data_IF_976348154127
#
_entry.id   IF_976348154127
#
_cell.length_a   1.000
_cell.length_b   1.000
_cell.length_c   1.000
_cell.angle_alpha   90.00
_cell.angle_beta   90.00
_cell.angle_gamma   90.00
#
_symmetry.space_group_name_H-M   'P 1'
#
loop_
_entity.id
_entity.type
_entity.pdbx_description
1 polymer ?
#
# COMPACT_ATOMS: atom_id res chain seq x y z
N UNK A 1 30.31 46.77 21.86
CA UNK A 1 30.67 45.62 21.89
C UNK A 1 29.12 45.08 20.92
N UNK A 2 29.72 44.47 19.85
CA UNK A 2 28.63 43.96 18.96
C UNK A 2 27.55 42.58 19.56
N UNK A 3 26.94 43.16 20.15
CA UNK A 3 26.12 41.28 20.30
C UNK A 3 25.37 40.92 19.07
N UNK A 4 25.81 39.89 18.76
CA UNK A 4 25.60 39.30 17.71
C UNK A 4 24.54 38.15 18.35
N UNK A 5 23.36 37.99 18.04
CA UNK A 5 22.15 37.28 18.26
C UNK A 5 22.29 36.21 17.25
N UNK A 6 22.42 35.21 17.23
CA UNK A 6 22.01 34.40 15.95
C UNK A 6 20.94 33.71 16.45
N UNK A 7 19.91 34.13 15.74
CA UNK A 7 18.51 33.72 16.11
C UNK A 7 18.40 32.33 15.08
N UNK A 8 18.48 30.98 15.56
CA UNK A 8 18.36 30.00 14.57
C UNK A 8 17.05 30.03 14.73
N UNK A 9 16.63 30.49 13.97
CA UNK A 9 14.70 29.89 13.41
C UNK A 9 14.80 28.19 12.94
N UNK A 10 15.20 27.21 13.73
CA UNK A 10 14.35 25.62 13.71
C UNK A 10 13.10 25.75 12.98
N UNK A 11 13.09 26.41 11.61
CA UNK A 11 11.60 25.99 11.12
C UNK A 11 11.44 24.50 11.13
N UNK A 12 10.80 24.27 12.12
CA UNK A 12 10.36 22.43 12.23
C UNK A 12 8.58 22.75 11.03
N UNK A 13 9.12 22.35 9.89
CA UNK A 13 8.26 22.24 8.84
C UNK A 13 7.77 21.09 9.39
N UNK A 14 6.49 21.30 10.36
CA UNK A 14 5.26 20.17 10.58
C UNK A 14 4.62 20.33 9.39
N UNK A 15 5.15 19.56 8.32
CA UNK A 15 3.94 19.23 7.38
C UNK A 15 3.34 17.85 7.62
N UNK A 16 2.13 18.26 7.13
CA UNK A 16 1.16 17.24 7.38
C UNK A 16 1.71 16.78 6.01
N UNK A 17 2.00 15.45 5.97
CA UNK A 17 2.54 14.64 4.86
C UNK A 17 1.26 14.91 3.48
N UNK A 18 1.47 15.46 2.70
CA UNK A 18 0.45 15.67 1.61
C UNK A 18 0.77 14.37 0.80
N UNK A 19 -0.35 13.93 0.56
CA UNK A 19 -0.64 12.36 0.11
C UNK A 19 -1.37 11.41 0.82
N UNK A 20 -0.92 11.12 1.67
CA UNK A 20 -1.36 9.89 2.75
C UNK A 20 -0.54 8.86 2.15
N UNK A 21 -1.44 7.34 1.91
CA UNK A 21 -0.66 6.42 1.63
C UNK A 21 -0.57 6.24 0.33
N UNK A 22 -1.11 7.50 -0.84
CA UNK A 22 -0.48 7.68 -1.98
C UNK A 22 0.93 8.00 -1.87
N UNK A 23 1.24 8.77 -0.96
CA UNK A 23 3.11 9.06 -1.14
C UNK A 23 3.71 7.98 -1.28
N UNK A 24 3.49 7.27 -0.82
CA UNK A 24 4.05 5.39 -0.53
C UNK A 24 4.43 4.53 -1.61
N UNK A 25 3.40 5.08 -2.97
CA UNK A 25 3.11 4.47 -3.78
C UNK A 25 4.06 4.98 -5.26
N UNK A 26 5.11 4.16 -5.59
CA UNK A 26 5.70 4.12 -6.83
C UNK A 26 5.18 3.81 -7.67
N UNK A 27 4.94 4.38 -8.88
CA UNK A 27 4.36 4.41 -9.95
C UNK A 27 4.92 3.12 -10.54
N UNK A 28 5.87 2.64 -10.58
CA UNK A 28 6.49 1.30 -10.81
C UNK A 28 6.06 -0.07 -9.87
N UNK A 29 5.69 0.61 -9.21
CA UNK A 29 4.80 -0.48 -8.22
C UNK A 29 3.24 -1.19 -8.44
N UNK A 30 2.86 -0.15 -9.82
CA UNK A 30 1.59 -0.17 -10.00
C UNK A 30 1.92 -1.27 -11.10
N UNK A 31 1.04 -2.28 -11.02
CA UNK A 31 0.75 -3.14 -12.28
C UNK A 31 -0.68 -3.76 -12.64
N UNK A 32 -1.48 -3.04 -13.76
CA UNK A 32 -2.72 -2.95 -14.14
C UNK A 32 -3.13 -4.07 -14.89
N UNK A 33 -2.08 -5.14 -15.62
CA UNK A 33 -2.83 -6.07 -15.85
C UNK A 33 -2.01 -7.62 -15.98
N UNK A 34 -2.09 -7.59 -14.61
CA UNK A 34 -1.37 -8.70 -14.06
C UNK A 34 -1.91 -10.21 -14.24
N UNK A 35 -1.21 -11.47 -13.99
CA UNK A 35 -2.19 -12.63 -14.05
C UNK A 35 -1.51 -13.53 -12.70
N UNK A 36 -2.17 -14.17 -12.14
CA UNK A 36 -1.70 -15.26 -11.27
C UNK A 36 -2.68 -16.49 -11.60
N UNK A 37 -1.81 -17.12 -10.90
CA UNK A 37 -2.46 -18.94 -11.22
C UNK A 37 -2.88 -19.45 -10.16
N UNK A 38 -3.00 -18.69 -8.76
CA UNK A 38 -3.68 -18.30 -7.65
C UNK A 38 -3.11 -17.45 -6.87
N UNK A 39 -3.97 -17.64 -5.28
CA UNK A 39 -3.60 -16.95 -4.33
C UNK A 39 -1.74 -16.48 -3.65
N UNK A 40 -1.34 -17.96 -3.87
CA UNK A 40 -0.06 -17.82 -3.16
C UNK A 40 1.05 -17.06 -4.67
N UNK A 41 0.50 -17.30 -5.95
CA UNK A 41 1.27 -16.66 -7.11
C UNK A 41 0.96 -14.90 -6.89
N UNK A 42 -0.26 -14.72 -6.69
CA UNK A 42 -0.39 -13.36 -6.38
C UNK A 42 0.39 -12.48 -5.27
N UNK A 43 0.43 -13.19 -4.12
CA UNK A 43 1.15 -13.01 -3.27
C UNK A 43 2.68 -12.49 -3.76
N UNK A 44 3.11 -13.90 -4.09
CA UNK A 44 4.84 -13.60 -4.81
C UNK A 44 4.80 -12.13 -5.48
N UNK A 45 4.02 -11.74 -6.68
CA UNK A 45 4.36 -11.22 -7.56
C UNK A 45 4.01 -9.63 -6.77
N UNK A 46 3.42 -9.76 -5.44
CA UNK A 46 3.10 -8.63 -4.95
C UNK A 46 4.56 -8.17 -4.43
N UNK A 47 4.89 -9.35 -3.53
CA UNK A 47 6.29 -8.80 -2.58
C UNK A 47 7.35 -8.91 -3.73
N UNK A 48 7.12 -8.80 -5.23
CA UNK A 48 8.78 -9.20 -6.45
C UNK A 48 8.12 -7.68 -6.36
N UNK A 49 7.17 -6.77 -6.68
CA UNK A 49 6.76 -5.27 -6.72
C UNK A 49 7.57 -4.52 -5.83
N UNK A 50 6.98 -4.95 -4.81
CA UNK A 50 8.01 -4.46 -3.24
C UNK A 50 9.30 -4.40 -3.44
N UNK A 51 9.83 -5.58 -4.20
CA UNK A 51 11.76 -5.58 -3.77
C UNK A 51 11.53 -4.78 -5.44
N UNK A 52 11.16 -4.76 -6.45
CA UNK A 52 11.57 -3.96 -8.01
C UNK A 52 11.84 -2.56 -7.47
N UNK A 53 11.44 -1.83 -6.27
CA UNK A 53 11.28 -0.75 -6.04
C UNK A 53 12.28 -0.66 -4.75
N UNK A 54 13.08 -1.27 -4.39
CA UNK A 54 13.79 -1.55 -3.19
C UNK A 54 13.19 -1.15 -1.69
N UNK A 55 11.83 -1.58 -2.10
CA UNK A 55 11.21 -1.05 -0.65
C UNK A 55 11.81 -2.29 0.66
N UNK A 56 11.82 -3.84 -0.14
CA UNK A 56 12.31 -4.93 0.84
C UNK A 56 12.92 -5.92 0.17
N UNK A 57 13.65 -6.42 0.89
CA UNK A 57 14.91 -7.51 0.41
C UNK A 57 13.75 -9.00 -0.19
N UNK A 58 14.34 -9.46 -1.38
CA UNK A 58 13.62 -11.10 -1.62
C UNK A 58 13.18 -12.09 -0.68
N UNK A 59 13.69 -11.95 0.80
CA UNK A 59 13.06 -12.76 1.98
C UNK A 59 12.01 -12.32 2.84
N UNK A 60 11.66 -11.10 2.23
CA UNK A 60 10.07 -10.19 2.49
C UNK A 60 8.95 -11.41 2.28
N UNK A 61 8.97 -12.07 0.96
CA UNK A 61 8.38 -12.61 0.09
C UNK A 61 7.52 -13.37 0.91
N UNK A 62 8.48 -14.66 1.43
CA UNK A 62 8.29 -15.62 2.64
C UNK A 62 7.34 -15.46 3.69
N UNK A 63 8.17 -14.22 4.23
CA UNK A 63 6.62 -13.40 5.05
C UNK A 63 5.49 -13.28 4.69
N UNK A 64 5.43 -12.83 3.62
CA UNK A 64 3.82 -12.22 3.27
C UNK A 64 2.98 -13.72 3.25
N UNK A 65 3.31 -14.79 2.57
CA UNK A 65 3.14 -15.78 2.23
C UNK A 65 2.77 -16.73 3.43
N UNK A 66 4.14 -16.77 4.45
CA UNK A 66 3.59 -16.81 5.59
C UNK A 66 2.35 -16.27 6.56
N UNK A 67 1.97 -15.29 6.57
CA UNK A 67 1.20 -14.16 7.26
C UNK A 67 -0.15 -14.30 6.19
N UNK A 68 -0.19 -14.95 5.30
CA UNK A 68 -1.20 -15.14 4.16
C UNK A 68 -1.72 -16.34 4.88
N UNK A 69 -1.28 -17.62 4.73
CA UNK A 69 -1.49 -18.87 4.83
C UNK A 69 -2.25 -18.99 6.66
N UNK A 70 -1.89 -17.96 7.33
CA UNK A 70 -1.93 -18.10 9.19
C UNK A 70 -3.34 -16.89 9.19
N UNK A 71 -3.87 -15.84 8.45
CA UNK A 71 -4.79 -15.29 8.13
C UNK A 71 -4.77 -15.04 6.78
N UNK A 72 -6.16 -14.70 6.24
CA UNK A 72 -6.22 -14.01 5.14
C UNK A 72 -6.36 -12.46 5.02
N UNK A 73 -5.58 -12.32 4.34
CA UNK A 73 -5.70 -10.30 3.83
C UNK A 73 -6.87 -10.13 3.07
N UNK A 74 -7.58 -10.88 2.91
CA UNK A 74 -8.52 -10.47 2.07
C UNK A 74 -9.60 -9.73 2.79
N UNK A 75 -9.92 -8.24 1.98
CA UNK A 75 -11.13 -6.91 2.65
C UNK A 75 -12.44 -7.14 2.54
N UNK A 76 -12.89 -8.29 1.30
CA UNK A 76 -14.22 -7.43 0.67
C UNK A 76 -13.90 -6.94 -0.51
N UNK A 77 -15.15 -6.48 -1.52
CA UNK A 77 -15.04 -6.07 -2.87
C UNK A 77 -14.42 -6.64 -3.27
N UNK A 78 -13.46 -7.58 -3.39
CA UNK A 78 -12.69 -7.79 -4.46
C UNK A 78 -11.47 -7.43 -4.46
N UNK A 79 -10.64 -7.03 -2.78
CA UNK A 79 -9.73 -6.43 -2.46
C UNK A 79 -8.60 -7.20 -1.83
N UNK A 80 -7.52 -7.59 -1.82
CA UNK A 80 -6.85 -8.21 -0.48
C UNK A 80 -5.31 -7.09 -0.12
N UNK A 81 -5.07 -7.21 0.76
CA UNK A 81 -3.90 -6.52 1.34
C UNK A 81 -2.71 -7.44 1.86
N UNK A 82 -1.97 -8.12 0.80
CA UNK A 82 -0.94 -8.76 1.41
C UNK A 82 0.11 -7.93 2.28
N UNK A 83 0.53 -8.82 3.26
CA UNK A 83 1.71 -8.15 3.96
C UNK A 83 2.49 -8.67 4.56
N UNK A 84 3.30 -8.94 5.59
CA UNK A 84 4.40 -9.59 5.74
C UNK A 84 3.99 -9.57 7.19
N UNK A 85 4.80 -10.41 8.31
CA UNK A 85 4.49 -10.87 9.59
C UNK A 85 5.32 -9.82 10.31
N UNK A 86 4.83 -9.36 11.48
CA UNK A 86 5.84 -8.92 12.45
C UNK A 86 7.34 -9.15 12.68
N UNK A 87 7.74 -10.51 12.05
CA UNK A 87 8.90 -10.82 12.46
C UNK A 87 9.58 -10.51 11.06
N UNK A 88 9.03 -10.30 9.94
CA UNK A 88 9.81 -10.04 9.07
C UNK A 88 9.90 -8.79 8.67
N UNK A 89 9.69 -7.63 9.77
CA UNK A 89 10.18 -6.48 9.05
C UNK A 89 11.31 -5.65 9.42
N UNK A 90 12.35 -6.80 9.16
CA UNK A 90 13.70 -6.66 9.19
C UNK A 90 14.06 -6.68 7.66
N UNK A 91 13.10 -7.63 7.03
CA UNK A 91 13.20 -7.53 5.52
C UNK A 91 12.64 -5.95 4.91
N UNK A 92 11.96 -5.06 5.64
CA UNK A 92 11.39 -4.15 4.88
C UNK A 92 12.77 -2.92 5.43
N UNK A 93 12.93 -2.52 4.05
CA UNK A 93 13.87 -1.50 3.81
C UNK A 93 13.56 -0.11 4.38
N UNK A 94 11.92 0.02 3.45
CA UNK A 94 11.43 1.42 3.31
C UNK A 94 10.09 1.26 3.74
N UNK A 95 9.07 1.98 3.98
CA UNK A 95 7.46 1.81 3.93
C UNK A 95 7.40 2.08 2.68
N UNK A 96 6.42 1.42 2.01
CA UNK A 96 6.30 1.20 0.41
C UNK A 96 4.62 0.25 0.30
N UNK A 97 4.07 0.50 -0.42
CA UNK A 97 2.85 -0.21 -1.52
C UNK A 97 3.51 -0.04 -2.59
N UNK A 98 2.50 -1.44 -3.04
CA UNK A 98 2.19 -1.84 -4.15
C UNK A 98 0.77 -2.02 -4.87
N UNK A 99 0.43 -1.67 -6.33
CA UNK A 99 -0.80 -2.23 -6.13
C UNK A 99 -0.95 -3.31 -7.83
N UNK A 100 -1.51 -4.21 -7.54
CA UNK A 100 -1.52 -5.18 -8.46
C UNK A 100 -2.97 -5.65 -8.60
N UNK A 101 -3.01 -5.31 -10.35
CA UNK A 101 -4.50 -5.37 -10.58
C UNK A 101 -4.64 -6.80 -11.53
N UNK A 102 -5.80 -7.30 -11.27
CA UNK A 102 -5.41 -8.93 -12.00
C UNK A 102 -7.19 -8.75 -12.34
N UNK A 103 -6.96 -8.56 -13.51
CA UNK A 103 -8.78 -8.14 -14.38
C UNK A 103 -9.63 -9.66 -14.66
N UNK A 104 -8.66 -10.65 -14.34
CA UNK A 104 -9.12 -12.09 -14.67
C UNK A 104 -9.78 -12.08 -13.18
N UNK A 105 -9.35 -12.06 -11.98
CA UNK A 105 -9.49 -12.34 -11.02
C UNK A 105 -8.58 -13.39 -10.38
N UNK A 106 -8.88 -13.57 -8.92
CA UNK A 106 -7.60 -14.21 -8.39
C UNK A 106 -9.04 -14.98 -7.47
N UNK A 107 -9.16 -16.62 -7.41
CA UNK A 107 -9.63 -16.95 -6.04
C UNK A 107 -8.43 -17.27 -4.87
N UNK A 108 -9.32 -16.63 -3.82
CA UNK A 108 -8.86 -16.05 -2.20
C UNK A 108 -9.43 -16.82 -1.93
N UNK A 109 -9.51 -18.49 -1.37
CA UNK A 109 -10.12 -19.25 -0.96
C UNK A 109 -11.73 -19.14 -0.61
N UNK A 110 -12.45 -19.04 -2.20
CA UNK A 110 -13.19 -18.92 -2.93
C UNK A 110 -14.31 -17.18 -2.73
N UNK A 111 -12.84 -16.28 -2.76
CA UNK A 111 -13.56 -15.11 -2.85
C UNK A 111 -12.52 -14.51 -3.90
N UNK A 112 -13.36 -14.04 -5.18
CA UNK A 112 -12.83 -13.22 -5.96
C UNK A 112 -12.03 -12.01 -5.81
N UNK A 113 -10.81 -12.13 -6.02
CA UNK A 113 -10.01 -11.10 -5.17
C UNK A 113 -9.48 -10.11 -7.64
N UNK A 114 -9.83 -9.17 -7.42
CA UNK A 114 -9.12 -8.50 -8.41
C UNK A 114 -7.93 -7.38 -8.47
N UNK A 115 -7.97 -6.96 -6.89
CA UNK A 115 -7.03 -5.68 -6.49
C UNK A 115 -6.25 -6.06 -5.18
N UNK A 116 -4.72 -6.08 -5.41
CA UNK A 116 -4.18 -6.80 -4.30
C UNK A 116 -3.28 -4.89 -4.08
N UNK A 117 -3.54 -5.06 -2.84
CA UNK A 117 -2.74 -3.70 -2.25
C UNK A 117 -2.01 -3.87 -1.61
N UNK A 118 -0.35 -4.25 -1.27
CA UNK A 118 0.65 -4.79 -0.96
C UNK A 118 1.36 -3.57 0.04
N UNK A 119 2.24 -4.18 1.12
CA UNK A 119 2.20 -2.86 2.33
C UNK A 119 3.91 -3.56 2.57
N UNK A 120 4.47 -2.72 2.93
CA UNK A 120 5.64 -3.01 3.56
C UNK A 120 6.06 -1.87 4.16
N UNK A 121 6.08 -2.48 5.80
CA UNK A 121 6.20 -0.88 6.79
C UNK A 121 7.22 -1.61 7.48
N UNK A 122 7.91 -0.32 8.22
CA UNK A 122 8.92 -0.90 9.13
C UNK A 122 8.13 -0.08 10.66
N UNK A 123 7.98 -0.95 11.64
CA UNK A 123 7.58 -1.03 12.97
C UNK A 123 6.01 -0.64 12.94
N UNK A 124 5.79 0.51 14.33
CA UNK A 124 4.23 1.09 14.25
C UNK A 124 3.03 1.35 12.74
N UNK A 125 3.91 1.90 11.75
CA UNK A 125 3.37 2.55 10.49
C UNK A 125 2.46 1.66 9.96
N UNK A 126 2.89 0.30 10.24
CA UNK A 126 1.24 -0.83 9.54
C UNK A 126 -0.07 -0.39 9.80
N UNK A 127 -0.10 0.07 10.97
CA UNK A 127 -1.38 0.39 11.44
C UNK A 127 -1.82 1.31 10.76
N UNK A 128 -0.97 2.53 10.69
CA UNK A 128 -1.46 4.09 10.26
C UNK A 128 -1.64 3.61 8.90
N UNK A 129 -0.90 2.61 8.37
CA UNK A 129 -1.45 2.35 6.96
C UNK A 129 -2.77 1.57 6.38
N UNK A 130 -2.92 0.51 7.09
CA UNK A 130 -4.06 -0.42 7.09
C UNK A 130 -5.52 0.20 7.80
N UNK A 131 -5.09 1.36 8.55
CA UNK A 131 -6.71 2.01 8.97
C UNK A 131 -6.86 3.12 8.00
N UNK A 132 -5.83 3.45 7.57
CA UNK A 132 -6.14 4.72 6.10
C UNK A 132 -6.82 3.99 5.07
N UNK A 133 -6.15 2.63 4.73
CA UNK A 133 -6.65 2.07 3.82
C UNK A 133 -7.92 1.51 3.99
N UNK A 134 -8.36 0.82 4.74
CA UNK A 134 -9.66 0.43 5.55
C UNK A 134 -11.03 1.82 5.31
N UNK A 135 -10.16 2.15 5.83
CA UNK A 135 -11.00 4.03 5.43
C UNK A 135 -11.68 4.38 3.43
N UNK A 136 -10.35 4.19 3.15
CA UNK A 136 -10.61 4.19 1.47
C UNK A 136 -11.93 3.10 0.74
N UNK A 137 -11.13 2.52 1.27
CA UNK A 137 -11.99 0.84 0.76
C UNK A 137 -13.38 0.66 1.49
N UNK A 138 -13.77 1.39 2.60
CA UNK A 138 -14.88 1.06 2.92
C UNK A 138 -15.95 1.71 2.44
N UNK A 139 -15.32 3.05 1.03
CA UNK A 139 -16.55 3.43 0.39
C UNK A 139 -16.65 2.39 -1.02
N UNK A 140 -17.35 1.98 -0.92
CA UNK A 140 -17.93 0.82 -2.28
C UNK A 140 -17.93 1.56 -3.81
N UNK A 141 -17.92 2.95 -3.31
CA UNK A 141 -17.31 3.83 -5.15
C UNK A 141 -16.07 3.49 -5.26
N UNK A 142 -15.37 4.15 -4.11
CA UNK A 142 -13.92 3.91 -4.38
C UNK A 142 -13.08 2.41 -5.10
N UNK A 143 -13.58 1.81 -4.01
CA UNK A 143 -12.99 0.59 -3.94
C UNK A 143 -13.48 0.08 -5.49
N UNK A 144 -14.68 0.17 -6.18
CA UNK A 144 -15.09 -0.42 -7.43
C UNK A 144 -14.15 0.41 -8.43
N UNK A 145 -13.97 1.70 -8.48
CA UNK A 145 -13.01 2.71 -9.36
C UNK A 145 -11.56 2.35 -9.23
N UNK A 146 -11.50 1.50 -7.80
CA UNK A 146 -9.44 1.29 -7.95
C UNK A 146 -10.18 -0.07 -8.76
N UNK A 147 -10.82 -1.30 -8.72
CA UNK A 147 -10.90 -2.51 -9.84
C UNK A 147 -10.68 -2.06 -10.95
N UNK A 148 -11.19 -0.86 -11.33
CA UNK A 148 -11.71 -0.44 -12.92
C UNK A 148 -10.51 0.63 -13.03
N UNK A 149 -9.91 0.81 -12.46
CA UNK A 149 -8.90 1.64 -13.05
C UNK A 149 -7.65 1.49 -13.91
N UNK A 150 -7.96 2.62 -14.74
CA UNK A 150 -6.74 2.27 -16.26
C UNK A 150 -5.47 2.91 -16.55
N UNK A 151 -5.73 3.22 -15.43
CA UNK A 151 -4.17 4.20 -15.27
C UNK A 151 -3.43 4.36 -13.55
N UNK A 152 -1.70 4.13 -13.74
CA UNK A 152 -1.43 4.34 -12.51
C UNK A 152 -1.80 5.82 -11.71
N UNK A 153 -1.80 6.89 -12.56
CA UNK A 153 -2.73 7.94 -11.91
C UNK A 153 -4.07 8.11 -11.63
N UNK A 154 -4.79 7.43 -11.84
CA UNK A 154 -5.75 7.14 -11.26
C UNK A 154 -5.98 6.27 -9.99
N UNK A 155 -4.94 5.42 -9.76
CA UNK A 155 -5.03 4.33 -8.58
C UNK A 155 -4.21 5.08 -7.57
N UNK A 156 -3.16 5.95 -7.68
CA UNK A 156 -2.86 7.43 -6.61
C UNK A 156 -3.85 8.07 -6.47
N UNK A 157 -4.45 8.50 -7.15
CA UNK A 157 -5.63 9.58 -6.98
C UNK A 157 -6.65 8.79 -5.72
N UNK A 158 -6.85 7.75 -6.32
CA UNK A 158 -7.85 6.95 -5.59
C UNK A 158 -7.57 6.85 -4.17
N UNK A 159 -6.29 6.93 -3.61
CA UNK A 159 -5.58 6.46 -2.48
C UNK A 159 -5.28 7.31 -1.89
N UNK A 160 -5.39 8.20 -2.44
CA UNK A 160 -5.23 9.83 -1.64
C UNK A 160 -6.45 9.89 -0.35
N UNK A 161 -6.36 10.50 0.63
CA UNK A 161 -6.95 10.98 1.35
C UNK A 161 -7.87 11.40 0.91
N UNK A 162 -9.62 11.47 1.38
CA UNK A 162 -10.65 12.53 0.90
C UNK A 162 -9.95 13.88 1.65
N UNK A 163 -9.49 14.87 1.26
CA UNK A 163 -9.49 16.40 1.29
C UNK A 163 -11.18 16.49 1.89
N UNK A 164 -11.54 16.13 2.85
CA UNK A 164 -13.42 17.16 3.19
C UNK A 164 -12.61 18.63 2.89
N UNK A 165 -13.05 19.14 1.91
CA UNK A 165 -13.34 20.01 1.69
C UNK A 165 -14.30 20.98 2.28
N UNK A 166 -14.05 21.52 2.97
CA UNK A 166 -14.62 22.75 3.72
C UNK A 166 -15.49 23.74 2.34
N UNK A 167 -16.86 23.05 2.34
CA UNK A 167 -18.03 23.60 1.56
C UNK A 167 -17.79 25.10 2.32
N UNK A 168 -17.69 26.31 1.67
CA UNK A 168 -18.16 27.56 1.96
C UNK A 168 -19.22 28.04 2.45
#
# INVERSE_FOLDING_TARGET
VPDTSSGISSSTSSGTPDGGTARLLDPRAIRLDARATGREDAVRQCGRALADVGAVTAGYVDSMLERERSLSTHLGEGVAIPHGTAAGKDAVLRDALAVLRFPGGVDWDGHPVTVCIAIAARGDGHMAILTELAQILMDPGRARRLREAATAEEVIRLLRPEQQGTTP
#
